data_IF_190907227377
#
_entry.id   IF_190907227377
#
_cell.length_a   1.000
_cell.length_b   1.000
_cell.length_c   1.000
_cell.angle_alpha   90.00
_cell.angle_beta   90.00
_cell.angle_gamma   90.00
#
_symmetry.space_group_name_H-M   'P 1'
#
loop_
_entity.id
_entity.type
_entity.pdbx_description
1 polymer ?
#
# COMPACT_ATOMS: atom_id res chain seq x y z
N UNK A 1 -18.40 21.20 -31.16
CA UNK A 1 -19.13 20.44 -31.05
C UNK A 1 -18.03 19.60 -29.77
N UNK A 2 -18.34 19.29 -28.72
CA UNK A 2 -17.50 18.84 -27.63
C UNK A 2 -17.38 17.02 -27.89
N UNK A 3 -16.35 16.45 -27.85
CA UNK A 3 -16.14 14.98 -28.04
C UNK A 3 -16.36 14.53 -26.35
N UNK A 4 -16.87 13.43 -26.33
CA UNK A 4 -17.39 13.00 -25.37
C UNK A 4 -15.87 12.35 -25.12
N UNK A 5 -15.85 11.93 -23.83
CA UNK A 5 -14.83 11.52 -22.97
C UNK A 5 -14.67 9.93 -23.03
N UNK A 6 -13.46 9.14 -23.71
CA UNK A 6 -13.42 7.86 -23.83
C UNK A 6 -14.16 6.71 -23.11
N UNK A 7 -15.38 6.49 -23.30
CA UNK A 7 -15.82 5.62 -22.07
C UNK A 7 -14.85 3.87 -21.44
N UNK A 8 -14.18 4.53 -20.08
CA UNK A 8 -13.50 3.71 -20.20
C UNK A 8 -14.09 2.26 -20.15
N UNK A 9 -14.12 0.98 -20.80
CA UNK A 9 -14.66 -0.22 -20.96
C UNK A 9 -14.74 -0.60 -19.89
N UNK A 10 -15.83 -1.52 -19.21
CA UNK A 10 -16.22 -1.91 -17.97
C UNK A 10 -15.08 -3.34 -17.85
N UNK A 11 -14.02 -4.01 -18.69
CA UNK A 11 -13.61 -4.98 -18.43
C UNK A 11 -11.97 -4.43 -18.34
N UNK A 12 -11.49 -3.03 -17.92
CA UNK A 12 -10.63 -2.32 -17.62
C UNK A 12 -10.76 -1.67 -16.27
N UNK A 13 -11.86 -2.19 -15.34
CA UNK A 13 -11.72 -1.43 -13.92
C UNK A 13 -11.02 -2.08 -13.20
N UNK A 14 -10.24 -1.88 -12.52
CA UNK A 14 -9.54 -1.97 -11.57
C UNK A 14 -9.92 -3.13 -10.31
N UNK A 15 -9.96 -4.45 -10.79
CA UNK A 15 -10.21 -5.71 -9.68
C UNK A 15 -9.22 -5.67 -8.39
N UNK A 16 -9.74 -5.98 -7.81
CA UNK A 16 -9.10 -6.34 -6.73
C UNK A 16 -9.54 -7.96 -5.86
N UNK A 17 -9.33 -8.56 -6.05
CA UNK A 17 -9.65 -9.76 -5.44
C UNK A 17 -9.53 -10.33 -4.19
N UNK A 18 -8.06 -9.36 -3.34
CA UNK A 18 -7.75 -9.21 -2.17
C UNK A 18 -8.50 -8.27 -1.30
N UNK A 19 -8.68 -7.56 -1.60
CA UNK A 19 -9.93 -6.16 -0.95
C UNK A 19 -10.54 -5.46 -1.67
N UNK A 20 -11.64 -5.70 -2.40
CA UNK A 20 -12.63 -5.61 -3.26
C UNK A 20 -13.36 -3.90 -2.62
N UNK A 21 -13.24 -3.99 -1.26
CA UNK A 21 -13.79 -2.80 -0.79
C UNK A 21 -12.77 -1.56 -1.18
N UNK A 22 -11.46 -1.48 -1.45
CA UNK A 22 -10.69 -0.74 -2.15
C UNK A 22 -11.32 -0.43 -3.54
N UNK A 23 -11.80 -1.30 -4.51
CA UNK A 23 -12.05 -0.84 -5.54
C UNK A 23 -12.49 0.51 -6.27
N UNK A 24 -13.68 0.93 -5.62
CA UNK A 24 -13.89 2.18 -5.77
C UNK A 24 -13.30 2.96 -5.32
N UNK A 25 -11.92 3.14 -4.71
CA UNK A 25 -10.88 4.23 -4.26
C UNK A 25 -10.02 4.05 -5.43
N UNK A 26 -9.44 2.78 -6.04
CA UNK A 26 -9.26 2.29 -6.86
C UNK A 26 -9.35 3.53 -7.91
N UNK A 27 -10.63 2.80 -8.56
CA UNK A 27 -11.10 3.49 -9.81
C UNK A 27 -11.16 5.62 -9.73
N UNK A 28 -11.35 6.05 -8.72
CA UNK A 28 -11.35 7.05 -8.26
C UNK A 28 -9.86 8.08 -8.50
N UNK A 29 -8.96 7.01 -7.94
CA UNK A 29 -7.75 7.46 -8.03
C UNK A 29 -7.26 7.17 -9.49
N UNK A 30 -7.17 6.38 -10.48
CA UNK A 30 -7.14 6.29 -11.57
C UNK A 30 -7.66 7.25 -12.41
N UNK A 31 -8.54 7.50 -12.01
CA UNK A 31 -9.83 8.61 -12.79
C UNK A 31 -8.44 10.11 -12.42
N UNK A 32 -8.59 10.27 -11.32
CA UNK A 32 -8.00 11.64 -11.15
C UNK A 32 -5.90 12.02 -11.28
N UNK A 33 -5.76 10.29 -11.80
CA UNK A 33 -4.24 10.51 -12.45
C UNK A 33 -4.35 10.82 -13.74
N UNK A 34 -5.49 9.85 -14.46
CA UNK A 34 -5.53 9.73 -15.77
C UNK A 34 -6.16 11.17 -16.03
N UNK A 35 -6.54 11.92 -15.58
CA UNK A 35 -6.97 13.70 -15.15
C UNK A 35 -5.64 14.26 -15.35
N UNK A 36 -4.54 14.18 -15.12
CA UNK A 36 -2.97 14.23 -14.77
C UNK A 36 -3.07 15.17 -12.92
N UNK A 37 -3.45 14.30 -12.38
CA UNK A 37 -3.01 14.46 -10.88
C UNK A 37 -2.92 16.02 -10.39
N UNK A 38 -3.66 16.95 -11.04
CA UNK A 38 -2.85 18.54 -10.94
C UNK A 38 -3.34 19.18 -9.35
N UNK A 39 -4.49 18.38 -8.98
CA UNK A 39 -5.05 18.77 -7.52
C UNK A 39 -4.39 17.76 -6.50
N UNK A 40 -3.62 18.44 -5.60
CA UNK A 40 -3.06 17.81 -4.61
C UNK A 40 -3.81 17.06 -3.65
N UNK A 41 -4.88 18.26 -3.36
CA UNK A 41 -5.75 18.17 -2.18
C UNK A 41 -6.45 16.81 -2.33
N UNK A 42 -6.96 16.85 -3.32
CA UNK A 42 -7.46 15.13 -4.05
C UNK A 42 -7.16 14.46 -4.32
N UNK A 43 -6.04 14.45 -4.59
CA UNK A 43 -4.57 13.32 -4.38
C UNK A 43 -4.76 12.63 -3.21
N UNK A 44 -4.39 13.21 -1.87
CA UNK A 44 -3.93 13.11 -0.92
C UNK A 44 -5.63 12.34 -0.18
N UNK A 45 -6.64 12.89 -0.83
CA UNK A 45 -7.70 12.65 0.20
C UNK A 45 -8.02 11.17 -0.47
N UNK A 46 -7.90 11.38 -1.90
CA UNK A 46 -8.36 9.90 -2.94
C UNK A 46 -7.46 8.67 -2.02
N UNK A 47 -6.20 9.13 -2.18
CA UNK A 47 -4.76 8.08 -1.60
C UNK A 47 -5.10 7.56 -0.32
N UNK A 48 -5.89 8.55 0.40
CA UNK A 48 -6.14 8.13 1.96
C UNK A 48 -6.96 7.03 2.38
N UNK A 49 -8.39 7.30 1.31
CA UNK A 49 -9.27 6.74 1.34
C UNK A 49 -9.32 4.98 0.72
N UNK A 50 -7.93 5.16 -0.33
CA UNK A 50 -7.67 4.27 -0.97
C UNK A 50 -6.54 2.83 0.31
N UNK A 51 -5.73 3.37 1.33
CA UNK A 51 -4.91 3.31 1.82
C UNK A 51 -6.19 2.53 3.25
N UNK A 52 -6.72 3.39 3.87
CA UNK A 52 -8.05 3.31 4.62
C UNK A 52 -9.05 1.74 4.19
N UNK A 53 -9.10 1.77 2.84
CA UNK A 53 -9.85 0.00 2.96
C UNK A 53 -9.04 -1.05 2.66
N UNK A 54 -7.39 -0.87 2.39
CA UNK A 54 -6.73 -1.53 2.65
C UNK A 54 -6.41 -1.74 3.65
N UNK A 55 -6.26 -0.82 5.06
CA UNK A 55 -6.09 -1.02 6.54
C UNK A 55 -7.68 -1.98 6.85
N UNK A 56 -8.06 -1.68 6.41
CA UNK A 56 -9.60 -2.76 6.99
C UNK A 56 -10.04 -4.22 6.31
N UNK A 57 -9.03 -4.15 5.45
CA UNK A 57 -9.40 -5.31 4.70
C UNK A 57 -7.94 -6.56 5.10
N UNK A 58 -6.97 -5.71 6.33
CA UNK A 58 -5.60 -6.08 6.68
C UNK A 58 -6.20 -6.37 8.14
N UNK A 59 -7.14 -5.69 8.51
CA UNK A 59 -7.80 -5.99 10.00
C UNK A 59 -8.29 -7.06 10.01
N UNK A 60 -9.48 -7.31 8.95
CA UNK A 60 -10.27 -8.76 8.07
C UNK A 60 -9.62 -9.87 8.14
N UNK A 61 -8.58 -9.38 7.36
CA UNK A 61 -7.66 -11.04 7.17
C UNK A 61 -6.79 -11.25 8.78
N UNK A 62 -6.51 -10.03 9.58
CA UNK A 62 -5.93 -10.83 11.19
C UNK A 62 -6.77 -11.49 11.49
N UNK A 63 -8.00 -11.66 11.23
CA UNK A 63 -9.10 -12.13 12.41
C UNK A 63 -9.48 -13.77 12.27
N UNK A 64 -9.51 -13.68 11.03
CA UNK A 64 -10.21 -15.02 10.52
C UNK A 64 -9.16 -16.17 10.29
N UNK A 65 -7.79 -15.80 9.80
CA UNK A 65 -6.84 -16.91 9.44
C UNK A 65 -5.65 -15.87 8.82
N UNK A 66 -4.69 -16.10 9.40
CA UNK A 66 -3.38 -15.31 8.86
C UNK A 66 -3.44 -15.79 7.38
N UNK A 67 -3.98 -15.22 6.72
CA UNK A 67 -3.74 -15.34 4.87
C UNK A 67 -2.48 -14.80 4.32
N UNK A 68 -1.00 -15.45 4.58
CA UNK A 68 -0.16 -14.66 4.13
C UNK A 68 -0.32 -13.93 2.87
N UNK A 69 -0.64 -14.29 1.84
CA UNK A 69 -0.51 -13.87 0.41
C UNK A 69 -1.59 -12.32 0.38
N UNK A 70 -2.21 -12.19 1.51
CA UNK A 70 -3.49 -11.55 1.23
C UNK A 70 -3.19 -10.10 2.62
N UNK A 71 -2.76 -10.84 3.74
CA UNK A 71 -2.42 -9.50 4.57
C UNK A 71 -1.06 -8.94 4.18
N UNK A 72 -0.57 -9.69 3.82
CA UNK A 72 0.74 -8.71 3.19
C UNK A 72 0.97 -7.96 2.22
N UNK A 73 0.02 -8.44 1.05
CA UNK A 73 -0.72 -7.62 -0.10
C UNK A 73 -1.42 -6.26 0.24
N UNK A 74 -2.41 -6.36 1.33
CA UNK A 74 -2.75 -5.50 1.77
C UNK A 74 -2.27 -4.23 2.26
N UNK A 75 -0.96 -5.20 3.10
CA UNK A 75 0.32 -4.03 3.74
C UNK A 75 0.71 -3.45 2.96
N UNK A 76 1.10 -3.64 1.70
CA UNK A 76 1.90 -3.06 0.44
C UNK A 76 1.31 -2.37 0.27
N UNK A 77 -0.07 -2.47 -0.23
CA UNK A 77 -0.93 -1.52 -0.95
C UNK A 77 -1.39 -0.17 -0.50
N UNK A 78 -1.89 -0.80 0.86
CA UNK A 78 -2.28 0.63 1.80
C UNK A 78 -0.69 1.50 2.08
N UNK A 79 0.30 0.64 2.03
CA UNK A 79 1.65 1.74 2.45
C UNK A 79 2.02 2.54 0.77
N UNK A 80 2.02 1.67 0.09
CA UNK A 80 1.99 2.76 -1.72
C UNK A 80 0.80 3.92 -1.35
N UNK A 81 0.01 3.73 -1.05
CA UNK A 81 -1.13 5.03 -1.24
C UNK A 81 -0.79 5.82 -0.22
N UNK A 82 -0.09 5.47 0.71
CA UNK A 82 0.09 6.51 2.12
C UNK A 82 1.70 7.11 2.06
N UNK A 83 2.50 6.73 0.89
CA UNK A 83 3.24 7.76 0.18
C UNK A 83 2.86 8.45 -0.63
N UNK A 84 1.97 8.00 -1.39
CA UNK A 84 1.18 8.87 -2.24
C UNK A 84 0.75 10.05 -1.86
N UNK A 85 -0.54 9.90 -0.94
CA UNK A 85 -1.09 10.50 0.11
C UNK A 85 0.43 11.74 0.86
N UNK A 86 1.35 11.11 1.80
CA UNK A 86 2.00 12.10 2.32
C UNK A 86 2.36 13.00 1.25
N UNK A 87 3.36 12.22 -0.19
CA UNK A 87 4.09 13.77 -0.74
C UNK A 87 2.93 14.39 -1.03
N UNK A 88 1.59 13.62 -1.87
CA UNK A 88 0.28 15.10 -1.89
C UNK A 88 0.40 16.13 -0.62
N UNK A 89 0.14 15.27 0.66
CA UNK A 89 -0.18 17.07 1.43
C UNK A 89 0.81 17.12 2.13
N UNK A 90 1.94 17.09 2.03
CA UNK A 90 3.69 18.05 1.58
C UNK A 90 3.07 18.81 0.44
N UNK A 91 3.20 18.62 -0.29
CA UNK A 91 3.18 19.60 -2.15
C UNK A 91 1.76 20.54 -1.18
N UNK A 92 0.50 20.54 -0.28
CA UNK A 92 -0.64 21.16 -0.29
C UNK A 92 -0.15 22.16 1.30
N UNK A 93 1.47 21.69 1.92
CA UNK A 93 2.31 22.18 3.15
C UNK A 93 1.34 21.78 4.04
N UNK A 94 0.59 20.31 4.23
CA UNK A 94 0.04 19.65 5.34
C UNK A 94 1.53 19.01 6.11
N UNK A 95 2.23 19.54 6.30
CA UNK A 95 3.19 19.17 6.71
C UNK A 95 2.84 17.88 7.94
N UNK A 96 2.42 18.05 8.74
CA UNK A 96 1.87 17.28 9.88
C UNK A 96 1.11 15.72 9.06
N UNK A 97 -0.21 15.94 8.34
CA UNK A 97 -0.11 15.22 7.72
C UNK A 97 0.64 14.07 6.95
N UNK A 98 1.38 14.88 6.23
CA UNK A 98 2.84 14.12 5.34
C UNK A 98 3.40 13.14 6.46
N UNK A 99 3.94 13.95 7.48
CA UNK A 99 4.83 13.12 8.07
C UNK A 99 3.98 11.81 8.68
N UNK A 100 2.44 12.13 9.27
CA UNK A 100 2.04 10.98 9.61
C UNK A 100 1.80 9.67 8.59
N UNK A 101 1.14 10.30 7.64
CA UNK A 101 0.93 9.50 6.67
C UNK A 101 2.38 8.41 5.65
N UNK A 102 3.34 8.93 5.80
CA UNK A 102 4.64 8.49 5.59
C UNK A 102 4.84 7.49 6.77
N UNK A 103 5.11 7.90 7.96
CA UNK A 103 5.61 6.92 8.95
C UNK A 103 4.30 5.69 8.99
N UNK A 104 3.25 5.98 8.61
CA UNK A 104 2.32 4.87 8.72
C UNK A 104 2.65 3.62 7.35
N UNK A 105 3.11 4.35 6.27
CA UNK A 105 3.67 4.00 5.41
C UNK A 105 4.88 2.81 5.46
N UNK A 106 5.66 3.67 6.19
CA UNK A 106 6.55 2.93 6.64
C UNK A 106 6.94 1.71 7.47
N UNK A 107 5.62 1.89 8.42
CA UNK A 107 5.58 0.88 9.78
C UNK A 107 5.07 -0.30 8.87
N UNK A 108 4.20 -0.25 7.54
CA UNK A 108 3.45 -0.97 6.88
C UNK A 108 3.99 -1.84 6.08
N UNK A 109 5.02 -1.32 5.66
CA UNK A 109 6.12 -2.23 4.39
C UNK A 109 6.73 -2.49 5.33
N UNK A 110 7.73 -1.73 6.61
CA UNK A 110 8.18 -2.59 7.25
C UNK A 110 8.49 -4.12 7.83
N UNK A 111 6.87 -4.14 8.33
CA UNK A 111 6.33 -5.55 8.77
C UNK A 111 6.49 -6.34 7.87
N UNK A 112 6.05 -6.24 6.36
CA UNK A 112 6.42 -7.00 5.37
C UNK A 112 7.67 -7.58 4.94
N UNK A 113 8.20 -6.48 4.44
CA UNK A 113 10.01 -6.73 4.23
C UNK A 113 10.79 -7.44 5.27
N UNK A 114 10.53 -7.35 6.93
CA UNK A 114 10.77 -8.30 7.61
C UNK A 114 9.81 -9.47 7.89
N UNK A 115 8.97 -9.75 7.13
CA UNK A 115 8.24 -10.74 7.57
C UNK A 115 9.01 -11.94 7.27
N UNK A 116 9.08 -13.25 8.44
CA UNK A 116 9.07 -14.38 8.11
C UNK A 116 7.96 -15.42 8.13
N UNK A 117 7.89 -15.97 7.55
CA UNK A 117 7.00 -17.78 7.89
C UNK A 117 6.96 -18.02 9.32
N UNK A 118 6.48 -18.29 10.42
CA UNK A 118 6.36 -18.82 11.45
C UNK A 118 6.74 -20.15 11.16
N UNK A 119 7.68 -20.79 11.69
CA UNK A 119 8.13 -22.05 11.35
C UNK A 119 7.39 -23.15 12.42
N UNK A 120 6.29 -23.18 11.94
CA UNK A 120 5.30 -24.54 12.59
C UNK A 120 5.36 -25.81 11.65
N UNK A 121 5.94 -26.61 12.24
CA UNK A 121 6.14 -28.22 12.06
C UNK A 121 5.14 -28.92 10.78
N UNK A 122 5.73 -29.05 9.70
CA UNK A 122 5.02 -29.64 8.75
C UNK A 122 5.51 -31.28 9.35
N UNK A 123 4.90 -31.98 10.44
CA UNK A 123 5.41 -33.30 10.64
C UNK A 123 3.96 -33.74 9.75
N UNK A 124 4.23 -34.29 8.01
CA UNK A 124 3.76 -34.91 7.62
C UNK A 124 3.78 -36.67 8.31
N UNK A 125 2.95 -37.42 8.99
CA UNK A 125 2.74 -38.46 9.58
C UNK A 125 2.25 -39.28 7.97
N UNK A 126 3.25 -39.75 7.52
CA UNK A 126 3.37 -40.00 5.62
C UNK A 126 2.73 -41.51 5.75
N UNK A 127 1.36 -41.85 5.21
CA UNK A 127 0.73 -43.18 5.19
C UNK A 127 0.05 -42.35 3.72
N UNK A 128 0.36 -42.32 2.57
CA UNK A 128 -0.75 -42.06 1.37
C UNK A 128 0.44 -41.70 0.34
N UNK A 129 0.42 -42.40 -0.63
CA UNK A 129 1.23 -42.09 -1.61
C UNK A 129 0.61 -40.44 -2.39
N UNK A 130 0.88 -39.77 -2.35
CA UNK A 130 1.12 -38.48 -3.32
C UNK A 130 2.08 -37.76 -3.55
N UNK A 131 2.24 -37.11 -4.83
CA UNK A 131 3.36 -36.82 -5.12
C UNK A 131 4.55 -35.57 -4.08
N UNK A 132 5.88 -35.84 -4.28
CA UNK A 132 6.86 -35.66 -3.41
C UNK A 132 7.02 -34.19 -4.07
N UNK A 133 6.30 -33.06 -3.65
CA UNK A 133 6.57 -31.95 -3.48
C UNK A 133 8.07 -32.02 -3.09
N UNK A 134 9.33 -32.31 -3.50
CA UNK A 134 10.82 -31.17 -3.16
C UNK A 134 10.58 -31.60 -1.78
N UNK A 135 11.58 -32.54 -1.20
CA UNK A 135 12.75 -32.05 0.43
C UNK A 135 13.39 -31.09 -0.60
N UNK A 136 13.79 -30.37 1.05
CA UNK A 136 15.11 -29.79 1.31
C UNK A 136 15.30 -28.30 1.20
N UNK A 137 14.34 -27.17 0.87
CA UNK A 137 14.53 -26.00 1.42
C UNK A 137 13.31 -25.93 2.47
N UNK A 138 14.02 -24.85 3.65
CA UNK A 138 12.56 -24.26 4.53
C UNK A 138 12.71 -22.72 3.98
N UNK A 139 11.63 -23.10 2.85
CA UNK A 139 11.15 -22.02 2.48
C UNK A 139 11.21 -20.64 3.62
N UNK A 140 12.41 -20.10 4.20
CA UNK A 140 12.50 -18.92 4.48
C UNK A 140 12.71 -17.83 3.69
N UNK A 141 12.31 -17.80 2.81
CA UNK A 141 12.04 -16.67 1.71
C UNK A 141 10.63 -16.49 2.12
N UNK A 142 11.50 -14.96 2.98
CA UNK A 142 10.20 -13.84 3.43
C UNK A 142 9.01 -13.69 2.60
N UNK A 143 8.35 -12.45 2.48
CA UNK A 143 7.19 -12.41 1.88
C UNK A 143 7.21 -11.80 0.13
N UNK A 144 6.21 -12.87 -0.59
CA UNK A 144 6.57 -12.77 -1.83
C UNK A 144 6.69 -10.93 -2.45
N UNK A 145 5.88 -10.17 -1.05
CA UNK A 145 5.71 -8.90 -1.36
C UNK A 145 7.21 -8.07 -0.47
N UNK A 146 7.84 -8.65 -0.26
CA UNK A 146 9.32 -8.51 0.40
C UNK A 146 9.85 -7.36 -0.24
N UNK A 147 10.28 -7.45 -1.81
CA UNK A 147 10.99 -6.34 -2.57
C UNK A 147 10.25 -5.27 -2.58
N UNK A 148 9.03 -4.96 -2.89
CA UNK A 148 8.02 -3.68 -3.18
C UNK A 148 8.01 -3.36 -1.91
N UNK A 149 8.19 -4.19 -0.70
CA UNK A 149 8.13 -3.62 0.61
C UNK A 149 9.30 -2.62 1.02
N UNK A 150 10.55 -3.70 0.39
CA UNK A 150 11.61 -2.46 1.09
C UNK A 150 11.88 -1.09 0.33
N UNK A 151 11.50 -1.26 -0.95
CA UNK A 151 11.63 0.14 -1.98
C UNK A 151 10.41 0.80 -1.71
N UNK A 152 8.84 0.75 -0.89
CA UNK A 152 8.70 2.01 -0.04
C UNK A 152 8.78 2.27 1.13
N UNK A 153 9.72 1.56 1.95
CA UNK A 153 10.62 1.63 3.01
C UNK A 153 11.46 2.69 2.89
N UNK A 154 12.33 2.61 1.75
CA UNK A 154 13.09 3.21 1.41
C UNK A 154 12.44 4.85 0.85
N UNK A 155 10.97 4.76 -0.16
CA UNK A 155 10.46 5.70 -0.50
C UNK A 155 10.19 6.76 0.33
N UNK A 156 9.43 6.25 1.88
CA UNK A 156 8.87 6.66 2.80
C UNK A 156 10.15 7.51 3.57
N UNK A 157 11.00 6.78 3.67
CA UNK A 157 12.28 7.64 4.40
C UNK A 157 13.01 8.22 3.96
N UNK A 158 13.60 8.49 2.38
CA UNK A 158 13.31 9.36 1.45
C UNK A 158 12.48 10.90 1.63
N UNK A 159 11.11 10.71 1.92
CA UNK A 159 10.44 12.05 1.89
C UNK A 159 10.60 11.86 3.91
N UNK A 160 10.48 11.52 4.21
CA UNK A 160 10.41 11.79 5.87
C UNK A 160 11.46 12.77 6.03
N UNK A 161 13.06 12.28 5.66
CA UNK A 161 14.40 13.20 5.50
C UNK A 161 14.41 14.60 5.12
N UNK A 162 13.51 14.39 3.84
CA UNK A 162 12.90 15.96 3.52
C UNK A 162 12.11 16.91 3.90
N UNK A 163 11.40 16.35 4.65
CA UNK A 163 10.32 17.21 5.82
C UNK A 163 11.09 17.18 6.62
N UNK A 164 11.54 16.88 7.42
CA UNK A 164 12.84 17.05 8.70
C UNK A 164 13.73 18.35 8.28
N UNK A 165 13.99 17.95 7.36
CA UNK A 165 15.51 18.90 6.61
C UNK A 165 14.74 20.61 6.24
N UNK A 166 13.22 20.29 6.01
CA UNK A 166 12.42 22.15 6.11
C UNK A 166 11.45 22.10 6.76
N UNK A 167 11.93 21.98 7.89
CA UNK A 167 11.07 22.40 9.25
C UNK A 167 10.23 23.56 9.61
N UNK A 168 10.77 24.73 8.68
CA UNK A 168 10.64 25.81 8.89
C UNK A 168 10.07 26.96 7.47
N UNK A 169 9.70 26.57 6.40
CA UNK A 169 9.49 27.50 4.79
C UNK A 169 8.02 28.72 5.24
N UNK A 170 7.48 27.91 6.19
CA UNK A 170 6.24 28.68 5.87
C UNK A 170 5.99 29.29 7.17
N UNK A 171 6.43 29.85 8.20
CA UNK A 171 6.24 31.05 8.88
C UNK A 171 6.09 32.57 8.32
N UNK A 172 6.56 32.78 6.87
CA UNK A 172 6.21 34.10 6.47
C UNK A 172 5.11 34.18 5.31
N UNK A 173 4.41 34.45 5.91
CA UNK A 173 3.14 34.98 4.94
C UNK A 173 2.03 35.93 6.39
N UNK A 174 2.73 36.88 6.11
CA UNK A 174 1.67 38.02 7.02
C UNK A 174 1.57 39.20 5.53
N UNK A 175 0.35 39.92 5.81
CA UNK A 175 -0.04 41.27 6.13
C UNK A 175 -0.62 41.54 7.17
#
# INVERSE_FOLDING_TARGET
MAGAPPAVRAADAPADTFCPRAVPQLVAFNELTAAGGKDMAKVATVAGAAAHEYQLCIGEATTRVVDEPRINYDRVRASQFLVVQGRALAATGDTKGALQALKDARTLADFVAKWEPSAQDFSQSNSGSGYSASRGTPDHTGSRYREAATQIVAAADTELTKLNAHPQAQATTKP
#
